data_IF_033130582768
#
_entry.id   IF_033130582768
#
_cell.length_a   1.000
_cell.length_b   1.000
_cell.length_c   1.000
_cell.angle_alpha   90.00
_cell.angle_beta   90.00
_cell.angle_gamma   90.00
#
_symmetry.space_group_name_H-M   'P 1'
#
loop_
_entity.id
_entity.type
_entity.pdbx_description
1 polymer ?
#
# COMPACT_ATOMS: atom_id res chain seq x y z
N UNK A 1 -4.92 -5.76 -12.69
CA UNK A 1 -5.53 -4.67 -12.68
C UNK A 1 -6.91 -5.21 -11.55
N UNK A 2 -7.04 -4.51 -10.54
CA UNK A 2 -8.44 -4.38 -9.95
C UNK A 2 -9.66 -3.65 -10.70
N UNK A 3 -10.21 -4.59 -11.24
CA UNK A 3 -11.77 -3.94 -12.23
C UNK A 3 -12.20 -3.02 -11.70
N UNK A 4 -13.37 -2.29 -12.19
CA UNK A 4 -14.23 -1.78 -10.99
C UNK A 4 -15.16 -2.76 -10.56
N UNK A 5 -15.08 -3.56 -11.60
CA UNK A 5 -15.72 -5.05 -10.72
C UNK A 5 -15.48 -5.85 -9.39
N UNK A 6 -14.10 -5.60 -9.08
CA UNK A 6 -13.30 -5.88 -8.24
C UNK A 6 -13.23 -4.99 -7.14
N UNK A 7 -13.82 -3.64 -7.19
CA UNK A 7 -14.34 -2.86 -6.34
C UNK A 7 -15.59 -3.40 -5.63
N UNK A 8 -16.86 -3.85 -6.27
CA UNK A 8 -17.40 -3.81 -6.37
C UNK A 8 -17.61 -5.00 -5.54
N UNK A 9 -17.02 -6.05 -5.83
CA UNK A 9 -16.93 -7.14 -5.01
C UNK A 9 -16.50 -7.24 -3.34
N UNK A 10 -15.00 -6.29 -3.36
CA UNK A 10 -14.56 -6.31 -2.35
C UNK A 10 -15.22 -5.17 -1.24
N UNK A 11 -16.71 -4.97 -1.70
CA UNK A 11 -17.90 -3.97 -1.06
C UNK A 11 -16.54 -2.71 -0.74
N UNK A 12 -15.74 -1.96 -0.50
CA UNK A 12 -14.88 -0.89 -0.24
C UNK A 12 -15.53 0.33 -0.09
N UNK A 13 -15.56 0.24 1.20
CA UNK A 13 -16.77 1.84 1.77
C UNK A 13 -15.97 2.97 0.56
N UNK A 14 -16.84 3.90 0.09
CA UNK A 14 -16.33 5.28 -0.45
C UNK A 14 -14.91 5.94 -0.11
N UNK A 15 -15.60 5.50 1.55
CA UNK A 15 -14.18 6.82 2.30
C UNK A 15 -12.63 6.57 1.84
N UNK A 16 -12.87 4.61 1.63
CA UNK A 16 -11.31 3.84 1.70
C UNK A 16 -10.74 4.31 0.21
N UNK A 17 -11.82 4.35 -0.93
CA UNK A 17 -10.98 5.22 -2.06
C UNK A 17 -11.01 6.40 -2.13
N UNK A 18 -11.26 7.59 -1.42
CA UNK A 18 -11.48 9.23 -1.33
C UNK A 18 -9.74 8.61 -0.68
N UNK A 19 -9.72 7.88 0.73
CA UNK A 19 -7.85 8.47 1.25
C UNK A 19 -7.13 7.97 0.34
N UNK A 20 -7.33 6.48 -0.82
CA UNK A 20 -6.20 6.24 -1.36
C UNK A 20 -6.12 7.20 -2.44
N UNK A 21 -7.39 8.14 -3.20
CA UNK A 21 -6.77 8.88 -4.33
C UNK A 21 -5.79 9.55 -3.73
N UNK A 22 -6.47 10.45 -2.73
CA UNK A 22 -5.60 11.42 -1.58
C UNK A 22 -4.41 11.19 -1.42
N UNK A 23 -4.23 9.83 -0.53
CA UNK A 23 -2.64 9.42 -1.27
C UNK A 23 -2.19 8.85 -1.97
N UNK A 24 -2.36 8.94 -2.94
CA UNK A 24 -2.01 8.56 -4.31
C UNK A 24 -1.54 10.14 -5.11
N UNK A 25 -2.21 10.90 -5.13
CA UNK A 25 -2.26 12.28 -5.44
C UNK A 25 -1.22 12.79 -4.84
N UNK A 26 -0.38 12.20 -3.23
CA UNK A 26 -0.05 13.08 -2.31
C UNK A 26 1.58 12.30 -2.69
N UNK A 27 1.87 10.76 -3.08
CA UNK A 27 2.45 10.38 -3.33
C UNK A 27 3.52 9.93 -4.59
N UNK A 28 2.44 10.38 -5.52
CA UNK A 28 2.35 10.99 -7.07
C UNK A 28 3.18 12.28 -7.46
N UNK A 29 3.08 13.02 -6.22
CA UNK A 29 3.53 14.80 -6.05
C UNK A 29 4.95 14.68 -5.41
N UNK A 30 5.06 14.16 -3.88
CA UNK A 30 6.31 13.62 -3.60
C UNK A 30 7.20 13.09 -4.20
N UNK A 31 7.03 11.88 -4.77
CA UNK A 31 7.82 10.95 -5.15
C UNK A 31 7.86 10.82 -6.53
N UNK A 32 8.78 11.16 -7.01
CA UNK A 32 8.72 11.50 -8.49
C UNK A 32 9.35 9.96 -9.52
N UNK A 33 9.37 8.89 -8.48
CA UNK A 33 9.87 7.67 -8.93
C UNK A 33 9.83 6.53 -8.21
N UNK A 34 9.50 5.39 -8.08
CA UNK A 34 9.52 4.24 -7.64
C UNK A 34 10.63 3.74 -6.44
N UNK A 35 11.88 4.46 -6.57
CA UNK A 35 12.62 4.20 -5.35
C UNK A 35 12.77 5.41 -4.59
N UNK A 36 12.28 6.64 -4.86
CA UNK A 36 11.33 7.71 -3.82
C UNK A 36 9.96 6.95 -3.16
N UNK A 37 9.36 6.05 -3.38
CA UNK A 37 8.54 5.54 -2.74
C UNK A 37 8.55 4.66 -2.33
N UNK A 38 9.70 3.54 -2.47
CA UNK A 38 10.66 2.62 -1.19
C UNK A 38 11.60 3.38 -0.07
N UNK A 39 11.99 4.58 -0.11
CA UNK A 39 12.48 5.50 0.39
C UNK A 39 11.61 5.84 1.91
N UNK A 40 9.92 6.14 1.03
CA UNK A 40 9.24 6.47 2.31
C UNK A 40 8.62 5.58 2.68
N UNK A 41 8.70 4.23 2.15
CA UNK A 41 8.38 3.63 2.82
C UNK A 41 9.03 2.61 3.83
N UNK A 42 10.37 3.35 3.77
CA UNK A 42 11.55 2.67 4.70
C UNK A 42 11.47 3.74 6.22
N UNK A 43 10.45 4.71 5.79
CA UNK A 43 10.18 5.48 7.07
C UNK A 43 9.17 5.62 7.83
N UNK A 44 8.14 4.69 7.17
CA UNK A 44 6.88 4.15 7.60
C UNK A 44 6.64 2.60 8.08
N UNK A 45 7.99 2.22 8.19
CA UNK A 45 8.02 0.45 8.62
C UNK A 45 7.34 0.03 10.11
N UNK A 46 7.35 1.36 10.97
CA UNK A 46 6.30 0.65 12.27
C UNK A 46 4.51 1.16 11.61
N UNK A 47 4.70 2.13 10.71
CA UNK A 47 2.99 2.37 10.63
C UNK A 47 2.28 1.27 9.93
N UNK A 48 1.53 0.20 10.62
CA UNK A 48 1.18 -0.55 9.63
C UNK A 48 -0.05 -0.11 9.21
N UNK A 49 -0.85 1.16 9.45
CA UNK A 49 -2.19 2.29 7.87
C UNK A 49 -1.29 2.51 7.51
N UNK A 50 -0.73 2.83 7.62
CA UNK A 50 -0.15 3.54 6.25
C UNK A 50 0.58 2.45 5.17
N UNK A 51 1.29 1.85 5.79
CA UNK A 51 1.64 0.49 4.36
C UNK A 51 0.72 0.11 3.62
N UNK A 52 -0.35 -0.66 4.54
CA UNK A 52 -1.63 -0.79 4.84
C UNK A 52 -2.33 -0.22 3.20
N UNK A 53 -2.73 1.20 3.48
CA UNK A 53 -3.17 2.58 2.75
C UNK A 53 -1.93 2.43 1.30
N UNK A 54 -0.78 2.59 1.17
CA UNK A 54 0.19 2.52 0.47
C UNK A 54 -0.03 1.13 -0.63
N UNK A 55 -0.23 -0.16 0.13
CA UNK A 55 -0.52 -1.53 -0.65
C UNK A 55 -1.90 -1.25 -1.48
N UNK A 56 -2.74 -0.83 -0.85
CA UNK A 56 -4.26 -0.54 -1.42
C UNK A 56 -3.61 0.47 -2.97
N UNK A 57 -3.20 1.41 -2.80
CA UNK A 57 -2.82 2.49 -3.70
C UNK A 57 -1.95 1.80 -4.57
N UNK A 58 -0.93 0.75 -4.36
CA UNK A 58 -0.34 0.33 -5.42
C UNK A 58 -1.06 -0.78 -6.34
N UNK A 59 -2.25 -1.09 -5.59
CA UNK A 59 -2.86 -2.19 -6.17
C UNK A 59 -4.00 -1.91 -6.72
N UNK A 60 -4.16 -0.64 -6.33
CA UNK A 60 -5.82 0.36 -8.01
C UNK A 60 -4.39 0.86 -8.51
N UNK A 61 -3.39 1.62 -8.46
CA UNK A 61 -2.74 2.43 -9.52
C UNK A 61 -1.45 1.57 -10.41
N UNK A 62 -1.26 0.33 -10.39
CA UNK A 62 -0.28 -0.80 -10.29
C UNK A 62 0.30 0.02 -11.95
N UNK A 63 -0.91 0.05 -12.84
CA UNK A 63 -0.43 0.47 -13.89
C UNK A 63 0.16 1.64 -14.34
N UNK A 64 0.25 2.34 -13.30
CA UNK A 64 1.02 3.82 -13.15
C UNK A 64 2.17 4.19 -12.08
N UNK A 65 2.27 3.26 -11.13
CA UNK A 65 3.27 3.86 -10.05
C UNK A 65 3.92 2.95 -9.79
N UNK A 66 3.69 0.97 -10.15
CA UNK A 66 4.43 0.10 -10.19
C UNK A 66 4.14 -0.94 -11.26
N UNK A 67 3.94 -1.27 -13.05
CA UNK A 67 4.00 -1.70 -13.12
C UNK A 67 4.39 -3.10 -13.12
N UNK A 68 5.79 -3.03 -13.10
CA UNK A 68 6.56 -4.39 -12.53
C UNK A 68 5.93 -5.17 -11.07
N UNK A 69 5.36 -4.74 -10.09
CA UNK A 69 4.84 -5.14 -9.14
C UNK A 69 5.88 -4.88 -8.11
N UNK A 70 6.56 -4.56 -8.35
CA UNK A 70 8.29 -4.86 -7.06
C UNK A 70 7.66 -3.74 -5.89
N UNK A 71 7.00 -3.18 -6.10
CA UNK A 71 6.87 -2.29 -4.61
C UNK A 71 6.21 -2.50 -3.75
N UNK A 72 4.59 -3.38 -4.61
CA UNK A 72 4.21 -3.93 -3.30
C UNK A 72 4.50 -5.18 -3.49
N UNK A 73 5.74 -5.99 -3.79
CA UNK A 73 6.10 -7.29 -3.29
C UNK A 73 6.60 -6.99 -2.10
N UNK A 74 7.68 -5.65 -1.81
CA UNK A 74 8.55 -5.02 -0.68
C UNK A 74 7.22 -4.83 0.76
N UNK A 75 6.05 -4.23 -0.01
CA UNK A 75 5.40 -3.79 0.82
C UNK A 75 4.57 -4.71 1.67
N UNK A 76 4.14 -5.94 0.94
CA UNK A 76 3.23 -6.87 1.12
C UNK A 76 4.32 -7.83 2.23
N UNK A 77 5.59 -7.92 1.65
CA UNK A 77 6.68 -8.28 2.91
C UNK A 77 7.09 -7.70 3.95
N UNK A 78 7.24 -6.34 4.50
CA UNK A 78 7.12 -5.96 5.53
C UNK A 78 5.70 -5.75 6.29
N UNK A 79 4.70 -5.85 5.35
CA UNK A 79 3.19 -6.31 6.36
C UNK A 79 3.01 -7.73 7.06
N UNK A 80 3.65 -8.33 6.47
CA UNK A 80 4.04 -10.04 6.98
C UNK A 80 4.88 -10.14 7.76
N UNK A 81 5.59 -9.35 7.87
CA UNK A 81 6.95 -9.18 8.68
C UNK A 81 6.43 -8.35 10.00
N UNK A 82 5.40 -7.90 9.95
CA UNK A 82 5.25 -7.00 10.64
C UNK A 82 3.63 -7.48 11.81
N UNK A 83 3.29 -8.61 10.65
CA UNK A 83 1.82 -9.38 11.31
C UNK A 83 3.07 -10.34 12.06
N UNK A 84 3.80 -10.90 11.64
CA UNK A 84 4.55 -12.03 12.49
C UNK A 84 4.79 -11.64 13.70
N UNK A 85 5.30 -10.00 13.85
CA UNK A 85 6.01 -9.62 14.74
C UNK A 85 4.35 -9.63 15.91
N UNK A 86 3.54 -9.30 15.76
CA UNK A 86 2.30 -9.04 16.04
C UNK A 86 1.76 -10.34 16.95
N UNK A 87 2.25 -11.39 15.83
CA UNK A 87 1.84 -12.97 16.46
C UNK A 87 2.36 -13.31 17.30
N UNK A 88 3.81 -12.96 17.50
CA UNK A 88 4.66 -13.48 18.11
C UNK A 88 4.64 -12.50 20.06
N UNK A 89 4.57 -11.34 19.50
CA UNK A 89 3.66 -10.90 20.73
C UNK A 89 2.52 -10.69 21.68
N UNK A 90 1.76 -11.79 20.86
CA UNK A 90 0.44 -11.86 21.38
C UNK A 90 0.38 -13.51 22.24
N UNK A 91 1.63 -14.19 21.63
CA UNK A 91 1.87 -15.52 22.36
C UNK A 91 3.00 -15.38 23.28
N UNK A 92 3.11 -14.28 23.74
CA UNK A 92 4.69 -14.16 24.56
C UNK A 92 3.42 -14.00 26.05
#
# INVERSE_FOLDING_TARGET
MINRNTVRVLSLKPVTRAKCHDFYVKINSECENAQAIEESVSWWQEDKEKLNTLWWVLNYYSDRLDPDRYLRAVIEQRLDALAMKDAELFTA
#
